data_IF_764074859842
#
_entry.id   IF_764074859842
#
_cell.length_a   1.000
_cell.length_b   1.000
_cell.length_c   1.000
_cell.angle_alpha   90.00
_cell.angle_beta   90.00
_cell.angle_gamma   90.00
#
_symmetry.space_group_name_H-M   'P 1'
#
loop_
_entity.id
_entity.type
_entity.pdbx_description
1 polymer ?
#
# COMPACT_ATOMS: atom_id res chain seq x y z
N UNK A 1 -10.64 -9.44 -13.32
CA UNK A 1 -10.01 -10.49 -12.77
C UNK A 1 -11.22 -10.88 -11.79
N UNK A 2 -11.22 -12.58 -11.91
CA UNK A 2 -11.74 -13.35 -11.13
C UNK A 2 -10.95 -14.32 -10.36
N UNK A 3 -11.73 -14.39 -9.03
CA UNK A 3 -10.72 -14.87 -7.95
C UNK A 3 -10.09 -16.41 -8.20
N UNK A 4 -10.03 -17.16 -9.01
CA UNK A 4 -9.40 -18.23 -8.95
C UNK A 4 -7.77 -17.43 -10.01
N UNK A 5 -8.13 -16.81 -10.94
CA UNK A 5 -6.72 -15.55 -11.68
C UNK A 5 -6.14 -15.04 -10.51
N UNK A 6 -6.86 -14.52 -9.52
CA UNK A 6 -6.18 -13.48 -8.80
C UNK A 6 -5.48 -14.49 -7.71
N UNK A 7 -6.11 -16.08 -7.15
CA UNK A 7 -5.21 -17.16 -6.72
C UNK A 7 -4.00 -17.42 -7.25
N UNK A 8 -4.10 -17.45 -8.51
CA UNK A 8 -3.06 -18.00 -9.57
C UNK A 8 -1.52 -17.10 -9.49
N UNK A 9 -2.33 -15.96 -9.82
CA UNK A 9 -0.86 -14.86 -9.38
C UNK A 9 -0.17 -14.81 -8.70
N UNK A 10 -1.14 -14.57 -7.15
CA UNK A 10 -0.41 -14.81 -5.45
C UNK A 10 0.51 -15.71 -5.95
N UNK A 11 0.47 -16.97 -5.90
CA UNK A 11 0.60 -18.18 -6.14
C UNK A 11 1.98 -18.44 -6.71
N UNK A 12 1.56 -17.86 -8.21
CA UNK A 12 3.16 -17.43 -9.26
C UNK A 12 3.95 -16.48 -7.92
N UNK A 13 3.41 -15.44 -7.92
CA UNK A 13 4.53 -14.66 -7.03
C UNK A 13 5.37 -15.07 -5.80
N UNK A 14 4.25 -15.44 -4.69
CA UNK A 14 4.63 -16.11 -3.79
C UNK A 14 5.60 -17.54 -4.11
N UNK A 15 5.73 -18.32 -5.61
CA UNK A 15 6.85 -19.04 -5.53
C UNK A 15 7.91 -18.43 -6.01
N UNK A 16 8.03 -16.93 -6.89
CA UNK A 16 9.18 -16.19 -7.64
C UNK A 16 9.76 -15.60 -6.23
N UNK A 17 9.07 -14.99 -5.00
CA UNK A 17 9.86 -14.59 -4.31
C UNK A 17 9.77 -15.25 -2.81
N UNK A 18 10.12 -16.86 -2.91
CA UNK A 18 10.64 -17.57 -1.94
C UNK A 18 11.25 -17.11 -0.69
N UNK A 19 11.86 -16.35 -1.11
CA UNK A 19 13.18 -15.83 -0.06
C UNK A 19 12.33 -15.25 0.51
N UNK A 20 11.42 -14.40 0.59
CA UNK A 20 10.69 -13.62 1.69
C UNK A 20 9.59 -14.72 2.41
N UNK A 21 9.10 -15.68 1.82
CA UNK A 21 8.00 -16.75 2.72
C UNK A 21 8.71 -17.61 3.37
N UNK A 22 9.92 -18.02 4.47
CA UNK A 22 10.39 -18.80 4.87
C UNK A 22 9.44 -19.05 6.07
N UNK A 23 9.40 -20.15 6.14
CA UNK A 23 8.25 -21.01 7.46
C UNK A 23 6.45 -20.52 6.83
N UNK A 24 6.67 -20.08 5.84
CA UNK A 24 4.97 -19.64 5.49
C UNK A 24 4.56 -20.83 4.47
N UNK A 25 3.04 -21.43 4.51
CA UNK A 25 2.55 -22.55 3.66
C UNK A 25 1.71 -21.67 2.86
N UNK A 26 1.80 -21.48 1.68
CA UNK A 26 0.54 -21.08 0.93
C UNK A 26 -0.64 -21.49 0.56
N UNK A 27 -0.88 -22.83 1.21
CA UNK A 27 -2.30 -23.95 1.24
C UNK A 27 -2.42 -23.01 2.36
N UNK A 28 -2.11 -22.39 3.69
CA UNK A 28 -2.25 -22.44 4.56
C UNK A 28 -3.17 -20.73 4.91
N UNK A 29 -2.51 -19.62 3.49
CA UNK A 29 -2.93 -18.69 3.19
C UNK A 29 -4.43 -19.06 2.60
N UNK A 30 -4.44 -19.92 1.79
CA UNK A 30 -5.27 -20.00 0.70
C UNK A 30 -6.84 -20.25 1.71
N UNK A 31 -6.71 -20.84 2.95
CA UNK A 31 -7.50 -21.48 4.01
C UNK A 31 -8.23 -19.88 4.12
N UNK A 32 -7.40 -18.82 4.41
CA UNK A 32 -7.48 -17.46 4.82
C UNK A 32 -8.44 -16.55 3.92
N UNK A 33 -8.40 -17.04 2.83
CA UNK A 33 -9.12 -16.06 1.83
C UNK A 33 -10.61 -16.19 1.83
N UNK A 34 -11.01 -15.23 2.67
CA UNK A 34 -12.69 -14.93 2.75
C UNK A 34 -13.03 -14.07 1.15
N UNK A 35 -13.93 -14.54 0.68
CA UNK A 35 -14.62 -13.29 0.09
C UNK A 35 -14.16 -11.95 0.39
N UNK A 36 -14.21 -11.34 1.83
CA UNK A 36 -14.15 -9.84 1.78
C UNK A 36 -12.25 -9.90 1.53
N UNK A 37 -11.73 -10.69 1.57
CA UNK A 37 -9.96 -10.70 2.00
C UNK A 37 -10.02 -10.69 0.03
N UNK A 38 -10.51 -11.40 -0.77
CA UNK A 38 -10.29 -11.46 -1.61
C UNK A 38 -10.52 -10.25 -2.55
N UNK A 39 -11.53 -9.54 -2.31
CA UNK A 39 -12.39 -7.92 -2.93
C UNK A 39 -10.82 -7.14 -2.24
N UNK A 40 -10.36 -6.97 -1.85
CA UNK A 40 -9.24 -6.33 -0.93
C UNK A 40 -7.99 -6.48 -1.71
N UNK A 41 -7.66 -8.19 -1.80
CA UNK A 41 -6.47 -7.92 -2.55
C UNK A 41 -6.54 -8.10 -4.10
N UNK A 42 -8.06 -8.14 -4.81
CA UNK A 42 -8.57 -8.16 -6.07
C UNK A 42 -7.80 -6.16 -6.62
N UNK A 43 -8.48 -5.41 -5.42
CA UNK A 43 -8.33 -4.11 -5.56
C UNK A 43 -6.88 -3.92 -5.73
N UNK A 44 -5.91 -4.21 -4.92
CA UNK A 44 -4.39 -4.17 -4.34
C UNK A 44 -3.85 -4.93 -5.58
N UNK A 45 -4.32 -5.81 -6.41
CA UNK A 45 -3.68 -6.20 -7.55
C UNK A 45 -4.07 -5.77 -9.15
N UNK A 46 -5.29 -5.06 -9.26
CA UNK A 46 -6.05 -4.56 -10.51
C UNK A 46 -5.40 -2.94 -10.44
N UNK A 47 -4.90 -2.57 -8.89
CA UNK A 47 -4.59 -0.81 -9.12
C UNK A 47 -2.61 -0.89 -9.38
N UNK A 48 -2.37 -2.47 -9.72
CA UNK A 48 -1.08 -2.37 -9.88
C UNK A 48 0.25 -2.19 -8.58
N UNK A 49 -0.35 -2.58 -7.19
CA UNK A 49 0.06 -2.69 -5.57
C UNK A 49 1.45 -4.19 -6.11
N UNK A 50 0.87 -5.23 -6.81
CA UNK A 50 1.77 -6.48 -6.61
C UNK A 50 1.70 -7.17 -5.26
N UNK A 51 0.23 -7.32 -4.52
CA UNK A 51 0.60 -7.79 -3.50
C UNK A 51 1.15 -8.99 -3.11
N UNK A 52 1.88 -9.06 -1.81
CA UNK A 52 2.65 -10.03 -1.48
C UNK A 52 3.18 -9.87 0.01
N UNK A 53 3.02 -11.13 0.42
CA UNK A 53 3.04 -11.80 2.29
C UNK A 53 4.41 -11.40 2.59
N UNK A 54 4.76 -10.30 3.22
CA UNK A 54 6.16 -10.19 3.61
C UNK A 54 6.07 -10.27 5.01
N UNK A 55 5.05 -10.43 6.00
CA UNK A 55 5.58 -10.43 7.33
C UNK A 55 3.96 -11.42 7.91
N UNK A 56 4.79 -12.29 8.92
CA UNK A 56 3.83 -12.97 10.11
C UNK A 56 3.61 -12.44 11.54
N UNK A 57 2.65 -11.76 11.77
CA UNK A 57 2.19 -11.51 13.22
C UNK A 57 1.99 -12.57 14.07
N UNK A 58 3.04 -13.11 15.01
CA UNK A 58 2.90 -14.16 15.45
C UNK A 58 1.76 -13.85 17.07
N UNK A 59 1.59 -12.78 17.44
CA UNK A 59 0.30 -11.88 18.31
C UNK A 59 -0.87 -12.11 17.83
N UNK A 60 -0.97 -11.51 16.63
CA UNK A 60 -2.37 -12.27 16.13
C UNK A 60 -2.94 -12.99 15.69
N UNK A 61 -1.85 -14.00 15.18
CA UNK A 61 -1.79 -15.07 14.21
C UNK A 61 -2.35 -14.32 13.06
N UNK A 62 -1.51 -13.53 12.48
CA UNK A 62 -1.97 -12.90 10.87
C UNK A 62 -0.88 -12.73 10.07
N UNK A 63 -1.28 -13.27 8.83
CA UNK A 63 -0.67 -13.06 7.77
C UNK A 63 -0.75 -11.46 7.01
N UNK A 64 0.45 -10.71 6.67
CA UNK A 64 0.52 -9.48 6.04
C UNK A 64 0.79 -9.22 4.71
N UNK A 65 -0.23 -9.17 3.93
CA UNK A 65 0.40 -8.47 2.46
C UNK A 65 0.86 -7.12 2.47
N UNK A 66 1.65 -7.22 1.65
CA UNK A 66 1.94 -5.72 1.23
C UNK A 66 1.85 -5.25 -0.04
N UNK A 67 1.62 -4.05 -0.33
CA UNK A 67 2.08 -4.16 -1.85
C UNK A 67 3.73 -3.63 -2.25
N UNK A 68 4.22 -4.37 -2.92
CA UNK A 68 5.49 -5.31 -3.22
C UNK A 68 5.82 -4.70 -5.05
N UNK A 69 5.17 -4.00 -5.48
CA UNK A 69 5.35 -3.13 -6.87
C UNK A 69 6.52 -2.21 -6.76
N UNK A 70 7.49 -2.19 -7.59
CA UNK A 70 8.72 -1.36 -7.77
C UNK A 70 8.56 -0.15 -7.34
N UNK A 71 7.40 0.94 -7.83
CA UNK A 71 6.90 1.91 -7.99
C UNK A 71 5.58 2.09 -7.22
N UNK A 72 4.99 3.10 -6.22
CA UNK A 72 3.82 3.35 -6.30
C UNK A 72 2.98 2.62 -7.22
N UNK A 73 1.82 2.39 -6.84
CA UNK A 73 0.76 1.58 -7.64
C UNK A 73 0.82 2.91 -8.31
N UNK A 74 0.21 2.20 -9.97
CA UNK A 74 -0.10 3.31 -10.63
C UNK A 74 -1.90 3.63 -10.96
N UNK A 75 -2.31 2.92 -10.42
CA UNK A 75 -4.05 2.86 -10.32
C UNK A 75 -4.11 4.22 -9.16
N UNK A 76 -3.47 3.99 -8.54
CA UNK A 76 -3.90 4.96 -7.28
C UNK A 76 -2.60 6.03 -7.31
N UNK A 77 -2.37 6.70 -8.19
CA UNK A 77 -1.45 7.99 -8.14
C UNK A 77 -2.25 9.15 -8.31
N UNK A 78 -1.81 10.35 -8.34
CA UNK A 78 -3.14 11.16 -8.42
C UNK A 78 -3.98 11.81 -7.22
N UNK A 79 -3.46 11.25 -6.24
CA UNK A 79 -4.83 11.35 -5.04
C UNK A 79 -4.09 12.68 -3.85
N UNK A 80 -5.17 13.30 -3.16
CA UNK A 80 -4.53 13.91 -2.10
C UNK A 80 -4.80 13.23 -0.81
N UNK A 81 -4.60 13.81 0.18
CA UNK A 81 -4.19 12.63 1.14
C UNK A 81 -5.47 11.76 1.76
N UNK A 82 -6.44 12.75 2.05
CA UNK A 82 -7.76 12.36 2.96
C UNK A 82 -9.22 13.47 1.94
N UNK A 83 -10.42 12.93 2.58
CA UNK A 83 -11.45 13.48 2.30
C UNK A 83 -11.38 15.11 2.60
N UNK A 84 -10.92 15.74 3.67
CA UNK A 84 -10.97 16.85 4.45
C UNK A 84 -10.16 17.67 3.17
N UNK A 85 -8.61 17.07 2.48
CA UNK A 85 -7.75 18.15 2.01
C UNK A 85 -8.46 18.00 0.66
N UNK A 86 -9.12 17.11 0.12
CA UNK A 86 -10.08 16.75 -1.12
C UNK A 86 -11.17 17.85 -1.38
N UNK A 87 -12.20 17.73 -0.41
CA UNK A 87 -12.65 19.05 0.00
C UNK A 87 -12.56 20.33 0.16
N UNK A 88 -11.07 20.87 0.61
CA UNK A 88 -10.52 21.92 0.71
C UNK A 88 -10.24 22.57 -0.46
N UNK A 89 -10.00 21.76 -1.60
CA UNK A 89 -9.25 22.22 -3.08
C UNK A 89 -10.92 22.92 -3.45
N UNK A 90 -10.70 24.25 -3.98
CA UNK A 90 -11.74 25.25 -4.80
C UNK A 90 -11.63 24.75 -6.13
N UNK A 91 -10.62 24.08 -6.76
CA UNK A 91 -10.31 23.55 -8.59
C UNK A 91 -9.38 22.91 -8.00
N UNK A 92 -9.37 21.62 -9.17
CA UNK A 92 -8.54 20.52 -10.44
C UNK A 92 -8.40 19.60 -8.80
N UNK A 93 -9.73 19.25 -8.43
CA UNK A 93 -9.85 17.92 -7.44
C UNK A 93 -9.43 16.70 -8.01
N UNK A 94 -8.79 16.06 -7.61
CA UNK A 94 -8.47 14.75 -7.98
C UNK A 94 -9.67 13.42 -7.56
N UNK A 95 -9.87 12.61 -8.11
CA UNK A 95 -11.29 11.52 -8.38
C UNK A 95 -11.47 11.14 -7.31
N UNK A 96 -10.23 11.28 -5.78
CA UNK A 96 -10.50 10.12 -4.91
C UNK A 96 -9.52 10.98 -4.32
N UNK A 97 -9.61 10.54 -2.58
CA UNK A 97 -7.88 10.46 -1.75
C UNK A 97 -7.51 9.39 -1.11
N UNK A 98 -6.22 9.46 -1.26
CA UNK A 98 -5.67 8.04 -0.72
C UNK A 98 -6.16 7.41 0.85
N UNK A 99 -6.71 7.93 1.60
CA UNK A 99 -7.52 7.23 2.73
C UNK A 99 -8.43 7.29 2.70
N UNK A 100 -9.53 7.83 1.59
CA UNK A 100 -10.65 7.05 1.33
C UNK A 100 -10.81 5.98 0.36
N UNK A 101 -9.70 5.55 -0.45
CA UNK A 101 -9.71 4.32 -1.22
C UNK A 101 -8.88 3.36 -0.27
N UNK A 102 -8.08 3.37 0.85
CA UNK A 102 -7.62 2.30 1.68
C UNK A 102 -9.07 2.05 2.51
N UNK A 103 -10.09 3.10 3.26
CA UNK A 103 -11.07 2.77 3.73
C UNK A 103 -12.16 1.32 2.86
N UNK A 104 -12.12 1.68 1.63
CA UNK A 104 -13.40 1.23 0.66
C UNK A 104 -12.99 -0.11 0.42
N UNK A 105 -11.93 -0.19 0.03
CA UNK A 105 -11.41 -1.31 -0.03
C UNK A 105 -10.56 -2.09 0.81
N UNK A 106 -11.29 -1.57 2.36
CA UNK A 106 -10.91 -1.95 3.71
C UNK A 106 -8.97 -2.76 3.37
N UNK A 107 -8.00 -1.85 3.44
CA UNK A 107 -6.58 -2.21 3.18
C UNK A 107 -6.63 -0.47 4.47
N UNK A 108 -4.89 -0.52 4.87
CA UNK A 108 -4.40 -0.44 5.55
C UNK A 108 -3.45 0.93 4.97
N UNK A 109 -3.23 1.96 4.90
CA UNK A 109 -2.01 2.85 4.50
C UNK A 109 -0.80 2.53 5.33
N UNK A 110 0.58 2.20 4.42
CA UNK A 110 1.56 2.06 5.11
C UNK A 110 1.95 2.92 6.17
N UNK A 111 2.33 2.80 7.50
CA UNK A 111 3.02 3.76 7.86
C UNK A 111 4.17 3.85 8.02
N UNK A 112 4.93 4.93 8.64
CA UNK A 112 6.25 5.25 8.57
C UNK A 112 7.18 3.73 8.90
N UNK A 113 6.78 2.86 9.96
CA UNK A 113 7.15 2.08 9.74
C UNK A 113 7.30 0.75 8.81
N UNK A 114 6.04 0.62 8.65
CA UNK A 114 5.94 -0.19 7.64
C UNK A 114 7.08 -0.04 6.32
N UNK A 115 6.75 1.23 5.99
CA UNK A 115 7.34 1.61 4.92
C UNK A 115 8.94 1.50 4.71
N UNK A 116 9.55 1.86 5.86
CA UNK A 116 10.92 1.39 6.50
C UNK A 116 11.27 0.36 6.17
N UNK A 117 10.17 -0.75 6.67
CA UNK A 117 10.25 -2.40 7.08
C UNK A 117 10.09 -2.84 5.08
N UNK A 118 9.49 -2.23 4.40
CA UNK A 118 9.03 -2.67 2.63
C UNK A 118 10.40 -2.26 2.35
N UNK A 119 10.96 -1.16 2.88
CA UNK A 119 12.49 -0.59 2.52
C UNK A 119 13.97 -1.44 2.77
N UNK A 120 13.77 -1.93 3.65
CA UNK A 120 14.82 -3.22 3.96
C UNK A 120 14.63 -4.44 3.26
N UNK A 121 13.77 -4.78 2.73
CA UNK A 121 13.77 -5.67 1.73
C UNK A 121 13.80 -5.53 0.15
N UNK A 122 13.94 -4.71 -0.15
CA UNK A 122 14.68 -4.23 -1.42
C UNK A 122 14.49 -2.81 -2.00
N UNK A 123 14.57 -2.52 -3.38
CA UNK A 123 14.01 -0.93 -3.59
C UNK A 123 12.98 -0.47 -4.05
N UNK A 124 12.13 0.35 -4.00
CA UNK A 124 10.57 0.87 -3.75
C UNK A 124 10.92 2.06 -3.97
N UNK A 125 9.87 3.00 -4.84
CA UNK A 125 9.70 4.48 -4.95
C UNK A 125 10.60 4.78 -5.45
N UNK A 126 12.21 4.29 -6.52
CA UNK A 126 13.45 5.31 -7.01
C UNK A 126 12.29 6.19 -8.10
N UNK A 127 11.40 5.74 -8.34
CA UNK A 127 10.72 6.88 -9.48
C UNK A 127 9.61 7.66 -8.90
N UNK A 128 8.88 7.09 -8.22
CA UNK A 128 7.40 7.80 -7.34
C UNK A 128 7.56 7.75 -6.40
N UNK A 129 6.67 8.33 -5.77
CA UNK A 129 6.65 8.70 -3.53
C UNK A 129 5.41 8.22 -3.45
N UNK A 130 5.11 7.97 -2.49
CA UNK A 130 3.67 7.39 -1.79
C UNK A 130 3.91 8.15 -0.63
N UNK A 131 2.06 8.39 -0.90
CA UNK A 131 2.10 8.68 1.13
C UNK A 131 1.62 7.71 2.15
N UNK A 132 1.95 7.99 2.77
CA UNK A 132 2.50 7.52 4.54
C UNK A 132 1.40 7.63 5.45
N UNK A 133 0.53 6.87 6.00
CA UNK A 133 -0.47 6.90 7.27
C UNK A 133 0.26 8.34 8.39
N UNK A 134 -0.82 9.42 8.33
CA UNK A 134 0.39 10.32 8.82
C UNK A 134 -0.38 10.69 10.13
N UNK A 135 0.63 11.03 11.21
CA UNK A 135 -0.08 10.94 12.39
C UNK A 135 -0.79 12.29 12.58
N UNK A 136 -1.72 11.89 13.45
CA UNK A 136 -2.51 13.33 14.22
C UNK A 136 -2.23 14.54 14.32
N UNK A 137 -0.88 14.86 14.70
CA UNK A 137 0.15 15.94 15.22
C UNK A 137 0.11 16.82 14.04
N UNK A 138 0.78 15.70 12.91
CA UNK A 138 1.08 16.74 11.68
C UNK A 138 -0.15 16.57 10.90
N UNK A 139 -1.35 16.06 10.50
CA UNK A 139 -1.99 16.18 10.39
C UNK A 139 -3.10 16.87 10.59
N UNK A 140 -3.63 17.48 11.93
CA UNK A 140 -4.25 18.75 12.59
C UNK A 140 -3.53 19.98 11.99
N UNK A 141 -2.46 20.00 11.78
CA UNK A 141 -1.75 21.12 11.25
C UNK A 141 -1.91 21.18 10.01
N UNK A 142 -2.81 20.80 9.05
CA UNK A 142 -2.78 20.94 7.52
C UNK A 142 -1.81 20.28 6.88
N UNK A 143 -0.94 19.26 6.84
CA UNK A 143 0.47 18.19 6.48
C UNK A 143 -0.26 16.56 6.20
N UNK A 144 0.74 16.35 5.43
CA UNK A 144 0.64 14.87 5.19
C UNK A 144 2.08 14.40 4.33
N UNK A 145 2.80 13.55 5.27
CA UNK A 145 3.51 12.56 4.84
C UNK A 145 3.65 12.07 4.02
N UNK A 146 5.06 11.22 3.20
CA UNK A 146 5.32 10.50 2.11
C UNK A 146 6.59 10.25 1.66
N UNK A 147 6.92 9.32 1.36
CA UNK A 147 8.41 8.65 1.30
C UNK A 147 8.64 8.10 -0.26
N UNK A 148 10.10 8.24 -0.43
CA UNK A 148 10.63 7.77 -1.80
C UNK A 148 12.23 7.13 -1.17
N UNK A 149 12.98 6.67 -2.25
CA UNK A 149 14.21 6.13 -1.81
C UNK A 149 15.28 6.94 -3.06
N UNK A 150 16.11 7.45 -2.75
CA UNK A 150 17.33 8.08 -3.31
C UNK A 150 18.19 7.61 -2.78
N UNK A 151 19.53 7.59 -3.87
CA UNK A 151 20.73 7.23 -2.95
C UNK A 151 21.62 6.23 -1.88
N UNK A 152 20.02 5.23 -2.70
CA UNK A 152 20.51 4.46 -1.83
C UNK A 152 19.88 4.26 -0.21
N UNK A 153 19.22 5.44 -0.06
CA UNK A 153 18.66 5.84 1.29
C UNK A 153 16.48 6.19 1.08
N UNK A 154 16.18 5.51 2.15
CA UNK A 154 15.17 6.12 2.08
C UNK A 154 14.58 7.19 3.18
N UNK A 155 13.73 7.95 2.31
CA UNK A 155 13.19 9.87 3.03
C UNK A 155 12.02 9.97 3.61
N UNK A 156 11.72 10.30 4.05
CA UNK A 156 9.92 10.71 4.55
C UNK A 156 10.24 12.23 4.50
N UNK A 157 9.05 12.67 3.82
CA UNK A 157 9.02 14.27 3.69
C UNK A 157 7.33 14.76 3.98
N UNK A 158 7.19 15.37 3.56
CA UNK A 158 5.86 16.42 4.07
C UNK A 158 5.27 17.13 2.69
N UNK A 159 3.98 17.56 2.52
CA UNK A 159 3.44 18.70 1.91
C UNK A 159 2.33 18.98 2.64
N UNK A 160 1.52 19.47 1.96
CA UNK A 160 0.01 20.10 2.26
C UNK A 160 -0.52 18.77 2.22
N UNK A 161 -1.80 18.46 2.76
CA UNK A 161 -2.25 17.06 2.56
C UNK A 161 -3.27 17.12 1.29
N UNK A 162 -3.84 18.40 0.77
CA UNK A 162 -4.28 19.05 -0.46
C UNK A 162 -3.03 18.58 -1.63
N UNK A 163 -2.06 19.06 -1.32
CA UNK A 163 -1.36 18.51 -2.82
C UNK A 163 -1.10 16.89 -3.22
N UNK A 164 -1.11 16.73 -4.48
CA UNK A 164 -1.44 15.73 -5.61
C UNK A 164 -0.03 15.86 -6.30
N UNK A 165 -0.07 14.45 -7.04
CA UNK A 165 1.16 14.80 -8.10
C UNK A 165 1.31 13.45 -9.09
N UNK A 166 1.06 13.28 -9.84
CA UNK A 166 1.35 12.71 -11.15
C UNK A 166 2.16 11.28 -10.75
N UNK A 167 3.12 11.42 -10.07
CA UNK A 167 4.05 10.24 -9.61
C UNK A 167 3.75 9.87 -7.95
N UNK A 168 2.80 10.37 -7.16
CA UNK A 168 3.02 9.89 -5.76
C UNK A 168 1.69 9.52 -6.24
N UNK A 169 1.60 8.17 -5.65
CA UNK A 169 0.43 7.33 -5.15
C UNK A 169 0.53 6.89 -3.62
N UNK A 170 0.27 5.73 -3.11
CA UNK A 170 0.04 5.60 -1.89
C UNK A 170 0.10 3.72 -1.72
N UNK A 171 0.63 3.15 -0.89
CA UNK A 171 0.91 1.72 -0.74
C UNK A 171 -0.18 1.04 0.40
N UNK A 172 -0.41 0.21 0.19
CA UNK A 172 -1.16 -0.44 1.46
C UNK A 172 -0.98 -1.72 2.17
N UNK A 173 -1.53 -1.76 2.78
CA UNK A 173 -1.31 -3.44 3.12
C UNK A 173 -2.64 -4.33 4.17
N UNK A 174 -2.16 -5.66 4.13
CA UNK A 174 -3.92 -5.86 4.57
C UNK A 174 -3.27 -7.01 5.24
N UNK A 175 -3.37 -7.46 6.73
CA UNK A 175 -3.87 -8.55 7.61
C UNK A 175 -4.86 -9.44 7.38
N UNK A 176 -4.79 -10.70 7.18
CA UNK A 176 -5.26 -11.84 7.22
C UNK A 176 -5.28 -12.94 7.77
#
# INVERSE_FOLDING_TARGET
MNNPQLIEILRERFIKNAALHSGIDFETIIGRLTPKVLESLKYMEESGGEPDIIAYDKSEDKYIFFDTSKESPIGRRSYCYDDEALNSRKANKPLSSAMKEAVDHCVEILSEEDYFFLQSLGDFDLKSSSWLYTPAEIRNRGGAIFGDKHFGRTFIYHNGAESYYSNRGFRVKLKI
#
